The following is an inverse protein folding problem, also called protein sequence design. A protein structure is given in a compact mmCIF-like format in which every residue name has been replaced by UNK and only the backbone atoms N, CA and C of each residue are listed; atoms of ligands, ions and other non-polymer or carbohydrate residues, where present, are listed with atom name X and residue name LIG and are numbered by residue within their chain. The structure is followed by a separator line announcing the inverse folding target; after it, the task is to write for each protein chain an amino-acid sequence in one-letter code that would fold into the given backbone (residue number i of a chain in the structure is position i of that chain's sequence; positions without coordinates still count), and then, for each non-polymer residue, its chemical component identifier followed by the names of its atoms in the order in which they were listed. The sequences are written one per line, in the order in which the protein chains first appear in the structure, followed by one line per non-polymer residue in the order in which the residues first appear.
data_IF_139545109949
#
_entry.id   IF_139545109949
#
_cell.length_a   1.000
_cell.length_b   1.000
_cell.length_c   1.000
_cell.angle_alpha   90.00
_cell.angle_beta   90.00
_cell.angle_gamma   90.00
#
_symmetry.space_group_name_H-M   'P 1'
#
loop_
_entity.id
_entity.type
_entity.pdbx_description
1 polymer ?
#
# COMPACT_ATOMS: atom_id res chain seq x y z
N UNK A 1 -23.24 23.74 -23.89
CA UNK A 1 -23.12 23.42 -22.69
C UNK A 1 -22.27 22.19 -22.90
N UNK A 2 -21.11 21.97 -22.46
CA UNK A 2 -19.91 21.19 -22.56
C UNK A 2 -19.59 20.76 -21.28
N UNK A 3 -19.35 19.46 -21.35
CA UNK A 3 -19.95 18.72 -19.94
C UNK A 3 -18.07 17.78 -20.19
N UNK A 4 -17.14 17.94 -19.63
CA UNK A 4 -15.95 17.70 -19.36
C UNK A 4 -15.96 15.91 -18.64
N UNK A 5 -15.94 14.90 -19.41
CA UNK A 5 -16.36 13.68 -18.66
C UNK A 5 -14.85 13.54 -18.20
N UNK A 6 -14.91 12.22 -17.57
CA UNK A 6 -13.99 12.22 -16.16
C UNK A 6 -12.35 12.04 -16.81
N UNK A 7 -11.50 12.84 -16.00
CA UNK A 7 -10.04 11.85 -15.69
C UNK A 7 -9.35 10.64 -16.12
N UNK A 8 -10.32 9.88 -16.12
CA UNK A 8 -10.05 8.16 -15.96
C UNK A 8 -9.06 7.96 -17.14
N UNK A 9 -9.06 8.73 -18.10
CA UNK A 9 -8.24 8.40 -19.52
C UNK A 9 -6.99 8.91 -19.27
N UNK A 10 -6.53 10.08 -18.73
CA UNK A 10 -5.67 10.94 -18.37
C UNK A 10 -4.66 10.02 -17.54
N UNK A 11 -5.07 9.40 -15.96
CA UNK A 11 -4.22 8.66 -15.38
C UNK A 11 -3.95 7.44 -16.57
N UNK A 12 -4.32 6.56 -16.84
CA UNK A 12 -4.44 5.55 -17.36
C UNK A 12 -3.18 5.93 -18.44
N UNK A 13 -3.18 6.62 -19.34
CA UNK A 13 -1.68 7.10 -20.25
C UNK A 13 -0.86 7.60 -19.30
N UNK A 14 -0.78 8.02 -18.14
CA UNK A 14 0.82 8.31 -17.45
C UNK A 14 0.77 6.80 -17.18
N UNK A 15 0.25 5.87 -16.46
CA UNK A 15 0.57 4.40 -15.56
C UNK A 15 1.50 4.06 -16.65
N UNK A 16 0.34 3.75 -18.22
CA UNK A 16 1.33 2.71 -18.99
C UNK A 16 2.29 3.68 -19.87
N UNK A 17 2.40 5.00 -19.73
CA UNK A 17 3.69 5.80 -20.26
C UNK A 17 5.22 5.48 -19.30
N UNK A 18 4.94 5.43 -18.18
CA UNK A 18 5.65 5.59 -17.42
C UNK A 18 6.41 4.10 -17.04
N UNK A 19 5.39 3.35 -17.10
CA UNK A 19 6.13 1.41 -17.38
C UNK A 19 6.68 1.27 -18.10
N UNK A 20 5.98 1.57 -19.25
CA UNK A 20 6.85 1.66 -20.76
C UNK A 20 8.09 1.58 -20.72
N UNK A 21 8.66 2.66 -20.00
CA UNK A 21 10.37 2.71 -20.39
C UNK A 21 10.71 2.39 -18.90
N UNK A 22 9.86 1.67 -18.35
CA UNK A 22 10.66 0.69 -17.10
C UNK A 22 9.91 -0.61 -17.39
N UNK A 23 9.89 -1.16 -18.20
CA UNK A 23 9.19 -2.26 -18.63
C UNK A 23 9.54 -4.04 -17.40
N UNK A 24 10.98 -3.73 -16.80
CA UNK A 24 11.28 -4.58 -15.88
C UNK A 24 10.39 -4.44 -14.50
N UNK A 25 9.79 -3.20 -14.56
CA UNK A 25 9.02 -2.79 -13.12
C UNK A 25 7.14 -3.31 -13.92
N UNK A 26 7.03 -4.08 -14.83
CA UNK A 26 5.70 -4.44 -14.91
C UNK A 26 5.14 -5.69 -13.85
N UNK A 27 3.84 -5.27 -13.70
CA UNK A 27 3.70 -6.15 -12.12
C UNK A 27 3.59 -7.67 -12.65
N UNK A 28 4.13 -8.60 -11.77
CA UNK A 28 4.45 -10.21 -12.07
C UNK A 28 3.49 -10.72 -10.99
N UNK A 29 2.89 -10.07 -10.28
CA UNK A 29 1.87 -10.64 -9.39
C UNK A 29 1.59 -10.09 -7.92
N UNK A 30 1.15 -10.62 -6.53
CA UNK A 30 1.13 -9.54 -5.23
C UNK A 30 1.80 -10.13 -4.70
N UNK A 31 2.60 -10.36 -3.39
CA UNK A 31 2.52 -10.95 -2.29
C UNK A 31 2.08 -9.90 -1.18
N UNK A 32 2.22 -11.07 0.12
CA UNK A 32 1.92 -9.81 1.24
C UNK A 32 3.26 -9.21 1.68
N UNK A 33 2.74 -8.46 2.30
CA UNK A 33 4.20 -6.89 2.87
C UNK A 33 4.38 -6.98 4.10
N UNK A 34 4.66 -8.05 4.50
CA UNK A 34 4.99 -9.26 5.98
C UNK A 34 4.92 -10.24 5.83
N UNK A 35 6.02 -10.67 6.47
CA UNK A 35 6.04 -12.23 7.18
C UNK A 35 5.91 -13.25 4.83
N UNK A 36 6.59 -12.44 4.19
CA UNK A 36 6.40 -12.63 3.11
C UNK A 36 6.82 -14.14 2.64
N UNK A 37 6.26 -15.09 1.68
CA UNK A 37 5.18 -14.15 0.76
C UNK A 37 3.71 -13.92 1.01
N UNK A 38 3.77 -14.66 2.42
CA UNK A 38 2.14 -15.32 2.96
C UNK A 38 1.98 -14.83 4.39
N UNK A 39 2.57 -13.76 4.40
CA UNK A 39 2.01 -13.19 6.13
C UNK A 39 2.15 -14.15 6.96
N UNK A 40 3.56 -14.83 6.80
CA UNK A 40 3.98 -15.71 8.09
C UNK A 40 4.31 -14.94 9.26
N UNK A 41 3.61 -15.93 10.61
CA UNK A 41 3.95 -14.86 11.97
C UNK A 41 3.05 -13.96 11.83
N UNK A 42 2.15 -13.48 11.09
CA UNK A 42 1.09 -12.40 11.24
C UNK A 42 -0.14 -12.22 10.79
N UNK A 43 -1.02 -11.54 11.42
CA UNK A 43 -2.48 -12.12 11.61
C UNK A 43 -3.11 -10.49 11.46
N UNK A 44 -4.07 -10.51 10.72
CA UNK A 44 -5.36 -9.20 10.38
C UNK A 44 -6.26 -9.10 11.25
N UNK A 45 -5.18 -8.24 12.35
CA UNK A 45 -6.44 -7.94 13.52
C UNK A 45 -7.14 -6.50 13.46
N UNK A 46 -7.12 -5.78 12.16
CA UNK A 46 -8.27 -5.03 11.77
C UNK A 46 -8.85 -4.88 11.04
N UNK A 47 -9.94 -5.85 10.20
CA UNK A 47 -9.88 -6.46 8.83
C UNK A 47 -10.97 -4.71 8.08
N UNK A 48 -10.36 -4.75 6.84
CA UNK A 48 -11.08 -3.84 5.52
C UNK A 48 -12.50 -3.80 5.96
N UNK A 49 -13.23 -2.86 6.00
CA UNK A 49 -14.71 -2.62 6.30
C UNK A 49 -14.79 -2.64 7.77
N UNK A 50 -14.01 -3.28 8.56
CA UNK A 50 -14.20 -3.20 10.20
C UNK A 50 -14.31 -1.53 10.86
N UNK A 51 -15.05 -1.27 11.26
CA UNK A 51 -15.52 0.48 11.95
C UNK A 51 -15.55 1.27 11.08
N UNK A 52 -15.23 1.00 9.44
CA UNK A 52 -15.27 1.85 8.92
C UNK A 52 -13.74 1.91 7.86
N UNK A 53 -12.62 0.94 8.61
CA UNK A 53 -11.42 1.20 8.28
C UNK A 53 -11.30 0.82 6.46
N UNK A 54 -10.16 1.61 6.33
CA UNK A 54 -10.29 1.55 4.86
C UNK A 54 -9.05 0.68 3.94
N UNK A 55 -8.73 -0.13 5.11
CA UNK A 55 -7.84 -0.94 5.11
C UNK A 55 -7.83 -2.08 5.79
N UNK A 56 -6.27 -2.32 6.11
CA UNK A 56 -6.33 -3.43 6.81
C UNK A 56 -4.71 -3.10 7.91
N UNK A 57 -5.06 -3.93 9.23
CA UNK A 57 -3.94 -3.76 10.37
C UNK A 57 -3.58 -5.00 10.46
N UNK A 58 -2.26 -4.95 10.40
CA UNK A 58 -1.92 -6.64 10.46
C UNK A 58 -0.72 -6.62 11.55
N UNK A 59 -0.59 -7.37 12.88
CA UNK A 59 0.06 -7.28 13.62
C UNK A 59 0.76 -8.69 13.98
N UNK A 60 1.84 -8.58 14.57
CA UNK A 60 2.87 -10.24 14.70
C UNK A 60 2.14 -10.75 15.55
N UNK A 61 2.02 -12.22 15.49
CA UNK A 61 1.65 -13.08 16.40
C UNK A 61 2.25 -13.28 17.83
N UNK A 62 3.79 -12.50 18.02
CA UNK A 62 4.08 -12.38 19.43
C UNK A 62 3.56 -11.49 20.17
N UNK A 63 2.39 -10.53 19.55
CA UNK A 63 1.63 -9.50 20.75
C UNK A 63 2.34 -8.20 20.75
N UNK A 64 1.97 -7.23 21.54
CA UNK A 64 2.07 -6.46 22.17
C UNK A 64 3.18 -5.21 20.71
N UNK A 65 4.43 -4.79 21.08
CA UNK A 65 5.59 -4.47 20.41
C UNK A 65 6.47 -5.09 19.66
N UNK A 66 5.98 -6.64 19.46
CA UNK A 66 7.33 -7.77 19.17
C UNK A 66 7.39 -7.78 17.16
N UNK A 67 6.60 -7.22 16.70
CA UNK A 67 6.90 -6.76 15.13
C UNK A 67 7.23 -4.92 15.23
N UNK A 68 7.69 -4.44 16.21
CA UNK A 68 8.26 -2.88 16.18
C UNK A 68 9.82 -3.40 15.25
N UNK A 69 9.94 -2.70 14.18
CA UNK A 69 11.60 -2.85 13.35
C UNK A 69 11.01 -3.78 12.73
N UNK A 70 10.67 -5.04 12.13
CA UNK A 70 10.13 -5.95 11.34
C UNK A 70 9.81 -5.40 10.04
N UNK A 71 10.78 -6.25 8.94
CA UNK A 71 10.74 -5.27 8.10
C UNK A 71 9.14 -5.46 6.87
N UNK A 72 9.10 -4.42 6.06
CA UNK A 72 7.96 -3.94 5.40
C UNK A 72 8.33 -4.43 3.69
N UNK A 73 8.19 -4.89 2.99
CA UNK A 73 8.06 -5.06 1.73
C UNK A 73 6.95 -4.58 0.42
N UNK A 74 7.15 -4.15 -0.39
CA UNK A 74 6.58 -3.85 -1.72
C UNK A 74 5.67 -5.06 -2.30
N UNK A 75 4.40 -4.90 -1.97
CA UNK A 75 3.54 -6.19 -2.15
C UNK A 75 3.90 -6.94 -3.93
N UNK A 76 4.45 -5.60 -5.00
CA UNK A 76 4.43 -5.86 -6.25
C UNK A 76 5.31 -4.64 -7.01
N UNK A 77 5.93 -5.27 -7.79
CA UNK A 77 7.39 -4.16 -8.96
C UNK A 77 5.94 -2.94 -8.90
N UNK A 78 6.60 -1.79 -8.78
CA UNK A 78 6.22 -0.33 -8.77
C UNK A 78 6.83 0.78 -8.66
N UNK A 79 6.72 1.82 -8.44
CA UNK A 79 6.85 3.46 -8.54
C UNK A 79 6.73 3.41 -7.39
N UNK A 80 7.72 4.37 -6.35
CA UNK A 80 7.21 5.08 -5.09
C UNK A 80 6.46 6.68 -5.49
N UNK A 81 4.98 6.33 -5.37
CA UNK A 81 4.95 7.89 -6.00
C UNK A 81 4.81 9.03 -4.72
N UNK A 82 4.85 8.61 -3.53
CA UNK A 82 4.96 9.66 -2.28
C UNK A 82 5.55 8.44 -1.29
N UNK A 83 6.54 9.35 -0.35
CA UNK A 83 7.54 8.30 0.91
C UNK A 83 7.50 9.58 2.26
N UNK A 84 6.18 10.22 2.89
CA UNK A 84 6.34 11.44 3.84
C UNK A 84 6.29 11.06 5.17
N UNK A 85 6.63 12.06 5.64
CA UNK A 85 5.83 11.31 7.21
C UNK A 85 4.76 12.89 7.76
N UNK A 86 3.64 12.13 8.85
CA UNK A 86 2.52 12.80 8.79
C UNK A 86 2.32 12.81 9.83
N UNK A 87 2.31 13.77 10.55
CA UNK A 87 1.34 13.65 11.81
C UNK A 87 0.50 13.01 12.43
N UNK A 88 -0.22 12.85 13.27
CA UNK A 88 -1.62 12.34 14.28
C UNK A 88 -2.29 11.21 13.65
N UNK A 89 -1.42 10.11 14.04
CA UNK A 89 -1.61 8.91 13.58
C UNK A 89 -1.38 7.81 12.66
N UNK A 90 -0.60 8.66 11.54
CA UNK A 90 -0.56 8.24 9.72
C UNK A 90 1.12 7.50 10.52
N UNK A 91 1.99 8.58 11.27
CA UNK A 91 3.38 8.33 10.85
C UNK A 91 4.04 8.42 9.70
N UNK A 92 4.89 7.54 9.22
CA UNK A 92 5.80 7.80 8.48
C UNK A 92 5.08 6.63 7.35
N UNK A 93 4.78 7.74 5.98
CA UNK A 93 3.63 6.61 4.75
C UNK A 93 4.68 6.48 4.06
N UNK A 94 4.14 5.42 3.36
CA UNK A 94 4.94 5.06 1.80
C UNK A 94 4.01 4.59 0.74
N UNK A 95 3.36 5.43 -0.11
CA UNK A 95 2.66 5.04 -1.44
C UNK A 95 3.08 4.35 -2.96
N UNK A 96 2.52 3.22 -3.29
CA UNK A 96 3.64 2.91 -4.38
C UNK A 96 2.65 2.31 -5.58
N UNK A 97 2.74 3.01 -6.78
CA UNK A 97 1.60 2.72 -7.63
C UNK A 97 2.33 1.52 -8.39
N UNK A 98 1.28 0.74 -9.11
CA UNK A 98 1.72 -0.25 -10.07
C UNK A 98 0.92 -0.02 -10.96
N UNK A 99 1.42 -1.07 -11.93
CA UNK A 99 0.64 -0.83 -13.27
C UNK A 99 -0.30 -2.40 -13.72
N UNK A 100 -0.69 -3.05 -13.64
CA UNK A 100 -1.83 -3.93 -13.80
C UNK A 100 -2.61 -4.09 -14.78
N UNK A 101 -2.22 -4.91 -16.06
CA UNK A 101 -3.26 -4.86 -17.52
C UNK A 101 -3.35 -3.37 -17.78
N UNK A 102 -2.56 -2.36 -17.70
CA UNK A 102 -2.64 -1.22 -18.36
C UNK A 102 -3.44 -0.30 -17.01
N UNK A 103 -3.68 -0.82 -15.77
CA UNK A 103 -4.74 -0.13 -14.85
C UNK A 103 -3.91 0.22 -13.45
N UNK A 104 -3.97 1.38 -13.26
CA UNK A 104 -3.16 1.94 -12.11
C UNK A 104 -3.60 1.17 -10.75
N UNK A 105 -2.96 1.16 -9.88
CA UNK A 105 -3.06 0.47 -8.13
C UNK A 105 -2.31 1.08 -7.44
N UNK A 106 -2.58 1.53 -6.50
CA UNK A 106 -1.91 1.78 -5.24
C UNK A 106 -2.04 1.16 -3.88
N UNK A 107 -0.41 0.73 -3.63
CA UNK A 107 -0.51 0.72 -2.25
C UNK A 107 0.12 1.69 -1.04
N UNK A 108 -0.71 1.63 -0.21
CA UNK A 108 -0.37 2.31 0.81
C UNK A 108 0.15 1.72 1.98
N UNK A 109 1.42 1.95 2.56
CA UNK A 109 1.51 1.48 3.92
C UNK A 109 1.89 2.59 4.71
N UNK A 110 1.19 1.95 6.17
CA UNK A 110 1.32 3.46 6.87
C UNK A 110 2.27 2.90 8.28
N UNK A 111 2.24 3.75 9.23
CA UNK A 111 3.19 3.29 10.72
C UNK A 111 4.52 3.17 10.98
N UNK A 112 5.31 3.84 9.57
CA UNK A 112 6.79 3.04 9.50
C UNK A 112 7.30 3.62 10.83
N UNK A 113 8.49 2.76 11.22
CA UNK A 113 9.00 3.19 12.04
C UNK A 113 10.76 3.78 10.92
N UNK A 114 10.98 3.14 10.55
CA UNK A 114 11.77 3.56 8.91
C UNK A 114 11.23 3.40 7.38
N UNK A 115 11.33 4.45 6.73
CA UNK A 115 11.29 4.60 5.93
C UNK A 115 12.65 4.22 4.47
N UNK A 116 12.61 3.30 3.97
CA UNK A 116 13.96 2.88 3.35
C UNK A 116 13.68 2.99 1.59
N UNK A 117 12.42 4.13 1.38
CA UNK A 117 12.43 4.13 0.18
C UNK A 117 12.20 5.79 -0.08
N UNK A 118 12.16 6.45 -0.97
CA UNK A 118 11.99 8.12 -1.36
C UNK A 118 11.23 7.82 -2.63
N UNK A 119 10.14 9.11 -2.77
CA UNK A 119 9.69 9.36 -3.81
C UNK A 119 10.29 9.64 -4.99
N UNK A 120 9.87 8.99 -5.85
CA UNK A 120 10.29 8.51 -7.55
C UNK A 120 11.21 7.37 -7.97
N UNK A 121 11.37 6.29 -6.51
CA UNK A 121 12.26 5.35 -6.58
C UNK A 121 11.30 4.40 -7.16
N UNK A 122 12.02 3.39 -8.24
CA UNK A 122 11.47 2.24 -8.57
C UNK A 122 11.72 0.96 -7.69
N UNK A 123 10.79 -0.01 -7.40
CA UNK A 123 10.92 -1.14 -6.60
C UNK A 123 10.62 -2.57 -7.38
N UNK A 124 10.78 -3.22 -6.86
CA UNK A 124 10.45 -4.76 -6.85
C UNK A 124 9.64 -5.57 -6.25
N UNK A 125 8.69 -6.35 -6.61
CA UNK A 125 8.04 -7.35 -5.42
C UNK A 125 9.01 -8.16 -4.69
N UNK A 126 8.42 -7.99 -3.27
CA UNK A 126 9.27 -8.53 -2.14
C UNK A 126 10.91 -7.62 -1.85
N UNK A 127 10.88 -6.17 -2.30
CA UNK A 127 11.83 -5.72 -2.16
C UNK A 127 11.44 -4.60 -0.80
N UNK A 128 12.38 -4.54 0.35
CA UNK A 128 12.23 -3.88 1.89
C UNK A 128 12.38 -2.48 1.45
N UNK A 129 11.16 -2.21 2.02
CA UNK A 129 10.63 -0.23 1.91
C UNK A 129 10.80 -0.02 2.68
N UNK A 130 10.84 -0.48 4.34
CA UNK A 130 10.50 0.03 5.25
C UNK A 130 10.69 -0.79 6.20
N UNK A 131 10.44 -0.23 7.55
CA UNK A 131 10.31 -1.01 8.77
C UNK A 131 8.87 -0.53 9.54
N UNK A 132 8.25 -1.95 10.33
CA UNK A 132 7.13 -1.82 11.37
C UNK A 132 7.66 -0.52 11.87
N UNK A 133 6.50 0.55 12.34
CA UNK A 133 6.43 1.26 13.69
C UNK A 133 5.19 1.30 14.40
N UNK A 134 5.04 2.36 15.22
CA UNK A 134 3.99 2.62 15.95
C UNK A 134 3.16 3.86 15.78
N UNK A 135 3.65 4.62 14.91
CA UNK A 135 3.65 6.17 14.46
C UNK A 135 3.81 6.82 15.55
N UNK A 136 5.06 6.82 16.10
CA UNK A 136 5.57 7.85 17.37
C UNK A 136 4.98 6.95 18.91
N UNK A 137 4.74 6.00 18.97
CA UNK A 137 4.00 5.86 20.39
C UNK A 137 2.28 5.92 20.21
N UNK A 138 1.81 6.39 19.47
CA UNK A 138 0.09 6.60 19.30
C UNK A 138 -0.26 5.44 19.16
N UNK A 139 0.25 4.22 18.96
CA UNK A 139 -0.10 2.92 18.87
C UNK A 139 0.44 1.81 19.63
N UNK A 140 0.21 0.63 19.70
CA UNK A 140 1.14 -0.90 19.21
C UNK A 140 1.90 -0.80 17.64
N UNK A 141 2.55 -1.33 18.20
CA UNK A 141 3.41 -1.51 16.48
C UNK A 141 2.45 -2.59 15.60
N UNK A 142 2.23 -2.35 14.35
CA UNK A 142 1.81 -2.58 13.39
C UNK A 142 2.00 -2.00 12.04
N UNK A 143 1.22 -2.59 10.63
CA UNK A 143 1.41 -2.21 9.54
C UNK A 143 0.06 -2.32 8.73
N UNK A 144 -0.12 -0.90 8.84
CA UNK A 144 -1.54 -0.34 8.30
C UNK A 144 -1.34 -0.77 6.22
N UNK A 145 -2.13 -1.21 5.82
CA UNK A 145 -1.93 -1.43 4.44
C UNK A 145 -3.66 -1.27 4.03
N UNK A 146 -2.93 -0.55 2.74
CA UNK A 146 -4.45 -0.15 1.94
C UNK A 146 -4.62 -0.26 0.52
N UNK A 147 -5.11 -0.39 -0.28
CA UNK A 147 -4.98 -0.69 -1.78
C UNK A 147 -6.34 -0.07 -2.63
N UNK A 148 -5.43 1.37 -3.02
CA UNK A 148 -6.85 1.56 -3.89
C UNK A 148 -6.57 1.61 -5.73
N UNK A 149 -7.74 1.70 -5.93
CA UNK A 149 -7.53 1.79 -7.44
C UNK A 149 -8.31 2.90 -8.33
N UNK A 150 -8.35 3.89 -7.14
CA UNK A 150 -8.04 5.25 -7.90
C UNK A 150 -6.53 6.02 -7.10
N UNK A 151 -5.85 6.22 -7.60
CA UNK A 151 -4.54 6.39 -7.24
C UNK A 151 -4.81 8.03 -7.49
N UNK A 152 -5.22 8.80 -7.85
CA UNK A 152 -5.57 10.32 -7.74
C UNK A 152 -6.16 10.46 -6.27
N UNK A 153 -6.30 9.83 -5.09
CA UNK A 153 -6.64 10.23 -3.87
C UNK A 153 -5.90 10.87 -2.68
N UNK A 154 -6.38 12.08 -2.23
CA UNK A 154 -5.81 12.45 -0.78
C UNK A 154 -5.09 11.08 0.14
N UNK A 155 -4.43 11.40 0.79
CA UNK A 155 -3.78 10.55 2.15
C UNK A 155 -5.33 10.05 2.59
N UNK A 156 -6.25 10.81 3.25
CA UNK A 156 -7.73 10.72 3.69
C UNK A 156 -7.31 10.72 5.34
N UNK A 157 -7.93 9.81 5.62
CA UNK A 157 -7.96 9.63 7.65
C UNK A 157 -7.67 8.07 8.12
N UNK A 158 -8.15 7.40 6.97
CA UNK A 158 -8.10 5.72 7.16
C UNK A 158 -9.22 5.08 7.96
N UNK A 159 -10.13 5.74 7.64
CA UNK A 159 -11.49 5.48 8.18
C UNK A 159 -12.47 6.45 7.07
N UNK A 160 -13.28 5.86 6.88
CA UNK A 160 -14.44 6.19 6.09
C UNK A 160 -16.02 5.58 5.74
N UNK A 161 -16.84 5.86 5.70
CA UNK A 161 -18.23 5.08 4.92
C UNK A 161 -18.72 4.99 3.77
N UNK A 162 -17.59 5.68 2.89
CA UNK A 162 -17.38 6.01 1.48
C UNK A 162 -16.49 5.40 0.94
N UNK A 163 -16.26 3.73 0.64
CA UNK A 163 -15.26 3.13 0.45
C UNK A 163 -14.92 2.63 -1.21
N UNK A 164 -15.57 4.14 -2.11
CA UNK A 164 -15.37 4.29 -3.48
C UNK A 164 -13.86 4.44 -3.64
N UNK A 165 -13.10 3.36 -4.55
CA UNK A 165 -11.75 3.50 -4.92
C UNK A 165 -10.56 2.36 -3.80
N UNK A 166 -11.38 2.14 -2.84
CA UNK A 166 -10.99 1.34 -2.12
C UNK A 166 -11.12 -0.59 -2.20
N UNK A 167 -9.94 -1.09 -2.20
CA UNK A 167 -10.71 -2.98 -1.72
C UNK A 167 -9.54 -3.05 -0.88
N UNK A 168 -10.73 -4.76 -0.57
CA UNK A 168 -10.03 -5.25 0.53
C UNK A 168 -8.47 -5.80 -0.04
N UNK A 169 -7.27 -5.67 1.16
CA UNK A 169 -6.39 -5.65 0.89
C UNK A 169 -5.81 -7.62 0.77
N UNK A 170 -6.38 -7.75 1.27
CA UNK A 170 -6.41 -9.75 1.67
C UNK A 170 -7.23 -10.29 0.02
N UNK A 171 -8.20 -9.87 -0.25
CA UNK A 171 -8.76 -10.02 -1.43
C UNK A 171 -7.72 -10.03 -2.57
N UNK A 172 -7.36 -9.17 -2.83
CA UNK A 172 -7.04 -8.13 -4.04
C UNK A 172 -5.59 -9.14 -3.78
N UNK A 173 -4.63 -9.24 -3.09
CA UNK A 173 -3.56 -9.85 -2.99
C UNK A 173 -3.49 -11.25 -3.26
N UNK A 174 -4.47 -12.07 -2.48
CA UNK A 174 -4.74 -13.55 -3.30
C UNK A 174 -5.43 -14.01 -4.36
N UNK A 175 -5.91 -12.73 -5.02
CA UNK A 175 -6.79 -13.07 -6.65
C UNK A 175 -5.40 -12.39 -7.51
N UNK A 176 -4.68 -12.34 -6.91
CA UNK A 176 -3.33 -11.47 -8.04
C UNK A 176 -2.01 -11.78 -7.97
N UNK A 177 -1.88 -13.40 -6.93
CA UNK A 177 -0.82 -13.97 -6.97
C UNK A 177 -0.23 -14.26 -7.71
N UNK A 178 1.11 -14.11 -7.93
CA UNK A 178 1.90 -14.78 -8.97
C UNK A 178 1.30 -16.24 -9.56
N UNK A 179 1.99 -16.26 -10.84
CA UNK A 179 1.00 -18.22 -11.31
C UNK A 179 2.52 -18.43 -11.72
#
# INVERSE_FOLDING_TARGET
VNRCGPTIGRVRRSCLAKFALNADYQVDGFDFPIGKPDADDYYNAQEFGENYHLGEDWNGTGGGNTDFGDPVYSIANGYVKEAIEKKRGWGKVVRIVHCVNGKAVESLYAHFDKMLVKEGDWVKRGQQIGTIGNADGMYLAHLHLEIRINTEMPLGGGYSKEYEGFVNPTEFIEANRPR
#
